data_IF_354853862444
#
_entry.id   IF_354853862444
#
_cell.length_a   1.000
_cell.length_b   1.000
_cell.length_c   1.000
_cell.angle_alpha   90.00
_cell.angle_beta   90.00
_cell.angle_gamma   90.00
#
_symmetry.space_group_name_H-M   'P 1'
#
loop_
_entity.id
_entity.type
_entity.pdbx_description
1 polymer ?
#
# COMPACT_ATOMS: atom_id res chain seq x y z
N UNK A 1 -19.92 23.35 14.52
CA UNK A 1 -19.41 22.75 14.06
C UNK A 1 -19.07 21.87 14.05
N UNK A 2 -19.04 21.22 14.19
CA UNK A 2 -18.44 21.02 14.25
C UNK A 2 -18.33 20.11 13.66
N UNK A 3 -17.90 20.04 13.66
CA UNK A 3 -17.23 19.42 12.47
C UNK A 3 -16.98 18.56 13.08
N UNK A 4 -18.03 17.34 12.62
CA UNK A 4 -17.55 16.68 12.99
C UNK A 4 -17.31 15.70 12.64
N UNK A 5 -16.98 15.92 12.72
CA UNK A 5 -15.59 15.21 12.23
C UNK A 5 -16.12 13.99 12.71
N UNK A 6 -14.46 13.03 11.98
CA UNK A 6 -14.35 12.07 12.13
C UNK A 6 -13.42 11.76 13.61
N UNK A 7 -13.45 11.17 14.58
CA UNK A 7 -13.25 11.69 15.91
C UNK A 7 -12.95 10.04 16.50
N UNK A 8 -13.14 9.09 15.76
CA UNK A 8 -12.36 7.84 16.63
C UNK A 8 -11.01 8.25 17.10
N UNK A 9 -10.90 7.12 18.21
CA UNK A 9 -9.44 7.47 18.62
C UNK A 9 -8.21 7.05 18.27
N UNK A 10 -7.36 7.70 18.14
CA UNK A 10 -6.04 7.01 17.09
C UNK A 10 -6.20 5.87 17.75
N UNK A 11 -5.65 5.24 18.81
CA UNK A 11 -6.15 3.68 19.41
C UNK A 11 -6.51 2.68 18.25
N UNK A 12 -7.87 3.21 18.49
CA UNK A 12 -9.18 2.15 17.97
C UNK A 12 -9.04 2.53 16.50
N UNK A 13 -8.50 3.38 15.69
CA UNK A 13 -8.08 3.26 13.90
C UNK A 13 -6.38 2.71 13.67
N UNK A 14 -5.99 2.69 14.67
CA UNK A 14 -4.49 1.88 14.61
C UNK A 14 -4.82 0.27 14.61
N UNK A 15 -6.08 0.07 15.62
CA UNK A 15 -5.73 -1.19 15.59
C UNK A 15 -6.78 -1.87 14.35
N UNK A 16 -7.88 -0.70 13.65
CA UNK A 16 -8.66 -1.76 12.58
C UNK A 16 -7.53 -1.83 11.42
N UNK A 17 -6.27 -0.62 10.96
CA UNK A 17 -5.51 -0.94 10.26
C UNK A 17 -5.02 -2.16 10.39
N UNK A 18 -4.45 -2.64 11.62
CA UNK A 18 -3.87 -3.69 12.08
C UNK A 18 -4.45 -4.78 11.72
N UNK A 19 -5.85 -5.03 11.83
CA UNK A 19 -7.09 -6.43 11.45
C UNK A 19 -7.11 -6.09 10.16
N UNK A 20 -7.30 -5.30 9.62
CA UNK A 20 -7.25 -5.25 8.19
C UNK A 20 -6.00 -5.67 7.29
N UNK A 21 -4.92 -5.41 7.58
CA UNK A 21 -3.95 -5.44 7.65
C UNK A 21 -3.67 -7.21 7.36
N UNK A 22 -3.39 -7.64 8.59
CA UNK A 22 -3.57 -9.24 9.14
C UNK A 22 -4.83 -9.76 7.93
N UNK A 23 -6.24 -9.17 7.81
CA UNK A 23 -6.74 -10.08 6.78
C UNK A 23 -6.43 -9.82 5.65
N UNK A 24 -5.71 -9.19 5.28
CA UNK A 24 -5.67 -8.83 3.41
C UNK A 24 -3.98 -10.14 3.33
N UNK A 25 -3.40 -9.95 4.26
CA UNK A 25 -1.89 -10.95 4.40
C UNK A 25 -2.60 -12.59 4.55
N UNK A 26 -3.38 -12.60 5.31
CA UNK A 26 -3.95 -13.85 5.35
C UNK A 26 -4.69 -14.09 4.31
N UNK A 27 -5.52 -13.40 3.28
CA UNK A 27 -5.80 -13.69 2.25
C UNK A 27 -5.28 -13.82 1.29
N UNK A 28 -4.30 -13.13 0.98
CA UNK A 28 -2.90 -13.48 -0.03
C UNK A 28 -1.72 -14.49 0.28
N UNK A 29 -1.55 -14.99 1.26
CA UNK A 29 -0.34 -15.60 1.96
C UNK A 29 -0.62 -17.13 0.56
N UNK A 30 -1.61 -17.63 0.08
CA UNK A 30 -1.86 -19.09 -0.79
C UNK A 30 -1.63 -18.36 -1.94
N UNK A 31 -1.35 -17.03 -2.50
CA UNK A 31 -1.83 -17.51 -3.78
C UNK A 31 -0.50 -17.49 -5.15
N UNK A 32 -0.55 -18.18 -5.18
CA UNK A 32 0.41 -18.89 -5.84
C UNK A 32 1.17 -17.55 -6.85
N UNK A 33 2.55 -17.86 -7.62
CA UNK A 33 3.19 -16.69 -8.25
C UNK A 33 2.60 -16.86 -10.01
N UNK A 34 2.06 -17.87 -10.08
CA UNK A 34 1.42 -17.75 -11.45
C UNK A 34 0.16 -17.15 -11.69
N UNK A 35 -1.08 -17.58 -10.52
CA UNK A 35 -1.83 -16.28 -10.11
C UNK A 35 -1.80 -14.69 -10.07
N UNK A 36 -0.70 -14.58 -9.06
CA UNK A 36 -0.68 -13.09 -9.08
C UNK A 36 0.00 -12.61 -10.65
N UNK A 37 0.29 -13.23 -11.30
CA UNK A 37 0.68 -12.84 -12.80
C UNK A 37 -0.71 -12.72 -13.85
N UNK A 38 -1.74 -12.86 -13.19
CA UNK A 38 -2.69 -13.16 -14.03
C UNK A 38 -3.59 -11.76 -14.48
N UNK A 39 -4.22 -11.10 -14.72
CA UNK A 39 -4.97 -9.85 -15.17
C UNK A 39 -5.66 -9.85 -13.77
N UNK A 40 -5.60 -8.42 -13.65
CA UNK A 40 -6.68 -7.81 -12.73
C UNK A 40 -8.08 -7.56 -13.62
N UNK A 41 -8.89 -6.57 -12.76
CA UNK A 41 -9.80 -6.12 -13.51
C UNK A 41 -9.51 -4.51 -14.01
N UNK A 42 -8.12 -4.31 -13.43
CA UNK A 42 -7.51 -3.27 -14.20
C UNK A 42 -7.10 -3.51 -15.59
N UNK A 43 -7.30 -2.69 -16.66
CA UNK A 43 -6.56 -2.68 -17.87
C UNK A 43 -5.42 -2.94 -18.10
N UNK A 44 -4.62 -3.68 -18.63
CA UNK A 44 -3.47 -3.75 -18.97
C UNK A 44 -2.09 -3.85 -17.29
N UNK A 45 -3.23 -4.15 -16.12
CA UNK A 45 -2.13 -4.72 -15.25
C UNK A 45 -3.10 -6.02 -14.30
N UNK A 46 -1.72 -6.80 -14.09
CA UNK A 46 -1.64 -7.76 -13.41
C UNK A 46 -1.85 -7.69 -12.03
N UNK A 47 -2.47 -9.01 -11.22
CA UNK A 47 -2.67 -9.01 -9.83
C UNK A 47 -1.68 -8.27 -9.53
N UNK A 48 -0.24 -8.73 -9.65
CA UNK A 48 0.90 -8.08 -9.06
C UNK A 48 1.00 -6.85 -8.94
N UNK A 49 0.60 -6.32 -10.43
CA UNK A 49 0.57 -4.64 -10.04
C UNK A 49 0.24 -4.25 -9.32
N UNK A 50 -1.21 -4.45 -9.09
CA UNK A 50 -1.88 -4.04 -7.75
C UNK A 50 -1.77 -4.59 -6.06
N UNK A 51 -1.07 -5.25 -6.05
CA UNK A 51 -0.03 -5.59 -5.08
C UNK A 51 0.93 -4.46 -4.98
N UNK A 52 1.46 -4.32 -6.01
CA UNK A 52 2.86 -3.86 -5.94
C UNK A 52 2.12 -1.98 -5.68
N UNK A 53 1.52 -2.12 -6.23
CA UNK A 53 0.78 -0.29 -6.00
C UNK A 53 0.50 -0.01 -4.44
N UNK A 54 -0.33 -0.84 -4.09
CA UNK A 54 -0.79 -0.91 -2.24
C UNK A 54 0.67 -0.89 -1.62
N UNK A 55 1.02 -1.79 -1.75
CA UNK A 55 2.92 -2.29 -1.08
C UNK A 55 3.49 -0.44 -1.37
N UNK A 56 3.79 0.07 -2.43
CA UNK A 56 4.42 1.31 -2.74
C UNK A 56 3.83 2.31 -1.94
N UNK A 57 2.22 1.71 -1.90
CA UNK A 57 1.58 3.32 -1.27
C UNK A 57 1.96 3.00 -0.28
N UNK A 58 1.79 2.15 0.96
CA UNK A 58 2.00 1.78 2.44
C UNK A 58 3.70 2.46 2.84
N UNK A 59 4.78 2.03 2.13
CA UNK A 59 5.98 2.49 2.12
C UNK A 59 6.07 3.93 1.83
N UNK A 60 5.33 4.39 0.92
CA UNK A 60 4.97 6.21 1.35
C UNK A 60 4.84 6.75 1.78
N UNK A 61 3.66 5.85 2.60
CA UNK A 61 3.05 6.78 3.55
C UNK A 61 4.11 6.47 4.57
N UNK A 62 4.57 5.21 5.09
CA UNK A 62 5.16 5.21 6.31
C UNK A 62 6.31 6.21 5.97
N UNK A 63 6.99 6.19 5.22
CA UNK A 63 8.22 7.45 4.77
C UNK A 63 7.62 8.95 4.98
N UNK A 64 6.51 8.99 4.98
CA UNK A 64 5.47 10.88 5.20
C UNK A 64 5.56 11.14 6.20
N UNK A 65 5.07 9.55 6.97
CA UNK A 65 4.74 9.78 8.35
C UNK A 65 6.20 10.25 9.16
N UNK A 66 7.01 9.37 9.04
CA UNK A 66 8.14 9.66 9.60
C UNK A 66 8.63 10.65 9.71
N UNK A 67 9.00 11.22 8.42
CA UNK A 67 9.49 12.71 7.71
C UNK A 67 9.15 13.64 8.75
N UNK A 68 7.58 13.60 8.69
CA UNK A 68 6.45 14.64 9.37
C UNK A 68 6.61 14.76 10.55
N UNK A 69 7.11 13.32 11.65
CA UNK A 69 7.51 13.20 12.90
C UNK A 69 8.89 14.11 12.97
N UNK A 70 9.95 13.95 11.77
CA UNK A 70 11.36 14.85 11.84
C UNK A 70 11.10 16.28 11.68
N UNK A 71 10.08 16.90 11.00
CA UNK A 71 9.06 18.16 11.25
C UNK A 71 9.88 18.29 9.74
N UNK A 72 9.84 17.58 8.89
CA UNK A 72 9.90 17.54 7.48
C UNK A 72 8.95 17.99 6.51
N UNK A 73 8.44 18.70 5.43
CA UNK A 73 7.51 18.41 4.85
C UNK A 73 8.30 17.63 3.22
N UNK A 74 7.34 16.75 2.90
CA UNK A 74 7.71 16.04 1.84
C UNK A 74 6.55 15.51 1.33
N UNK A 75 6.56 14.81 -0.10
CA UNK A 75 5.53 14.87 -0.44
C UNK A 75 5.44 13.40 -0.88
N UNK A 76 3.82 12.41 -0.58
CA UNK A 76 3.46 11.37 -0.96
C UNK A 76 4.76 10.74 -1.99
N UNK A 77 4.94 11.29 -3.40
CA UNK A 77 6.02 10.64 -4.22
C UNK A 77 6.43 12.02 -4.82
N UNK A 78 7.51 11.91 -4.18
CA UNK A 78 8.39 12.96 -5.04
C UNK A 78 8.16 13.26 -6.89
N UNK A 79 8.21 11.91 -6.96
CA UNK A 79 8.38 12.36 -8.45
C UNK A 79 7.02 11.10 -9.57
N UNK A 80 6.03 11.26 -9.81
CA UNK A 80 5.48 10.31 -10.58
C UNK A 80 6.13 8.96 -10.99
N UNK A 81 6.92 9.68 -11.48
CA UNK A 81 8.37 8.67 -12.27
C UNK A 81 8.57 7.30 -11.18
N UNK A 82 8.71 7.77 -10.05
CA UNK A 82 9.21 6.81 -8.55
C UNK A 82 7.84 5.93 -8.40
N UNK A 83 6.47 6.23 -8.36
CA UNK A 83 5.77 5.69 -8.19
C UNK A 83 5.58 5.01 -9.31
N UNK A 84 5.50 5.25 -10.52
CA UNK A 84 5.60 4.29 -11.81
C UNK A 84 6.88 3.20 -11.60
N UNK A 85 7.58 3.26 -11.50
CA UNK A 85 8.96 2.82 -11.22
C UNK A 85 8.34 1.43 -9.75
N UNK A 86 8.26 2.05 -9.17
CA UNK A 86 7.97 1.09 -7.84
C UNK A 86 6.76 0.33 -7.96
N UNK A 87 5.99 0.63 -8.88
CA UNK A 87 4.46 -0.41 -9.13
C UNK A 87 5.54 -1.03 -10.22
N UNK A 88 6.46 -0.72 -11.08
CA UNK A 88 6.61 -2.10 -12.57
C UNK A 88 7.47 -2.65 -11.27
N UNK A 89 8.52 -2.17 -10.86
CA UNK A 89 9.70 -3.58 -10.01
C UNK A 89 8.85 -4.44 -9.04
N UNK A 90 7.87 -3.85 -8.87
CA UNK A 90 7.18 -5.04 -7.66
C UNK A 90 6.38 -5.30 -8.26
N UNK A 91 6.03 -5.54 -9.71
CA UNK A 91 4.96 -6.38 -9.86
C UNK A 91 6.04 -7.58 -10.85
N UNK A 92 6.50 -7.71 -10.95
CA UNK A 92 8.07 -8.70 -11.07
C UNK A 92 8.57 -9.46 -10.10
N UNK A 93 8.01 -9.30 -9.04
CA UNK A 93 8.35 -9.90 -7.65
C UNK A 93 7.57 -11.19 -7.39
N UNK A 94 8.39 -11.87 -6.67
CA UNK A 94 7.35 -13.37 -6.40
C UNK A 94 6.29 -12.91 -4.85
N UNK A 95 5.35 -13.33 -4.87
CA UNK A 95 4.28 -13.30 -4.39
C UNK A 95 4.86 -13.33 -2.71
N UNK A 96 6.24 -13.64 -2.36
CA UNK A 96 6.42 -13.81 -0.69
C UNK A 96 7.54 -12.03 -0.84
N UNK A 97 8.01 -11.91 -1.93
CA UNK A 97 8.98 -10.84 -2.01
C UNK A 97 8.00 -9.27 -1.77
N UNK A 98 6.66 -9.47 -2.19
CA UNK A 98 5.81 -8.59 -2.04
C UNK A 98 5.56 -8.23 -0.56
#
# INVERSE_FOLDING_TARGET
MTEQTFTAPLETLRKRIQEATQRLLGDTIGISDADWNRPSLLPGWSRAHVAAHLASNADALARLITEAVDGEQSRLYPDEGLRAEGIERGSSMTGLEL
#
